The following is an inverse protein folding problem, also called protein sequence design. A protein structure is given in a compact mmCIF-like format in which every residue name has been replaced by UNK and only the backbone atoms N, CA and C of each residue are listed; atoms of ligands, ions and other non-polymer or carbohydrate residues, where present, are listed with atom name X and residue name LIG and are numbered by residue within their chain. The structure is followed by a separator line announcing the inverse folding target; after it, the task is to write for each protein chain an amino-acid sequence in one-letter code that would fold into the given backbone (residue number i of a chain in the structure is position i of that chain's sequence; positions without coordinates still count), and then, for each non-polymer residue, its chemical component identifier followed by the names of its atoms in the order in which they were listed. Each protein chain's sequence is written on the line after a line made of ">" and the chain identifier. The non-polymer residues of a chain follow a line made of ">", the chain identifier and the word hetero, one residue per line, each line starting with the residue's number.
data_IF_739588413266
#
_entry.id   IF_739588413266
#
_cell.length_a   1.000
_cell.length_b   1.000
_cell.length_c   1.000
_cell.angle_alpha   90.00
_cell.angle_beta   90.00
_cell.angle_gamma   90.00
#
_symmetry.space_group_name_H-M   'P 1'
#
loop_
_entity.id
_entity.type
_entity.pdbx_description
1 polymer ?
#
# COMPACT_ATOMS: atom_id res chain seq x y z
N UNK A 1 13.75 2.04 -16.18
CA UNK A 1 12.16 0.89 -15.43
C UNK A 1 11.35 1.78 -15.20
N UNK A 2 9.70 1.63 -15.20
CA UNK A 2 8.90 2.52 -15.12
C UNK A 2 8.70 2.12 -13.56
N UNK A 3 8.68 2.99 -12.34
CA UNK A 3 9.05 2.30 -10.67
C UNK A 3 7.66 1.66 -10.63
N UNK A 4 7.70 1.19 -9.10
CA UNK A 4 6.14 -0.08 -8.94
C UNK A 4 5.23 1.56 -8.34
N UNK A 5 4.19 1.10 -9.05
CA UNK A 5 3.11 1.78 -9.10
C UNK A 5 1.85 0.76 -8.14
N UNK A 6 2.61 0.07 -8.00
CA UNK A 6 1.08 -1.13 -7.03
C UNK A 6 2.35 -2.04 -5.70
N UNK A 7 1.69 -2.70 -4.93
CA UNK A 7 2.11 -3.58 -3.73
C UNK A 7 2.59 -4.55 -4.47
N UNK A 8 2.52 -5.26 -5.00
CA UNK A 8 3.00 -6.24 -5.85
C UNK A 8 4.05 -5.99 -6.48
N UNK A 9 4.47 -4.62 -7.31
CA UNK A 9 5.28 -4.78 -7.82
C UNK A 9 6.47 -3.93 -7.13
N UNK A 10 5.93 -3.70 -5.79
CA UNK A 10 7.47 -3.20 -4.57
C UNK A 10 7.54 -4.58 -4.13
N UNK A 11 6.90 -5.85 -4.06
CA UNK A 11 6.89 -7.29 -3.86
C UNK A 11 8.14 -7.72 -4.53
N UNK A 12 7.83 -7.59 -5.57
CA UNK A 12 8.67 -8.83 -6.50
C UNK A 12 9.87 -7.97 -6.70
N UNK A 13 10.05 -6.59 -6.29
CA UNK A 13 11.38 -5.95 -6.80
C UNK A 13 12.42 -5.34 -5.56
N UNK A 14 11.72 -5.76 -4.42
CA UNK A 14 12.27 -5.23 -3.24
C UNK A 14 12.28 -6.49 -2.11
N UNK A 15 11.72 -7.66 -2.09
CA UNK A 15 11.83 -9.08 -1.38
C UNK A 15 10.88 -8.57 -0.46
N UNK A 16 10.71 -7.36 -0.14
CA UNK A 16 9.49 -7.20 1.21
C UNK A 16 8.47 -8.12 1.17
N UNK A 17 7.77 -7.89 2.61
CA UNK A 17 6.52 -9.08 2.72
C UNK A 17 6.63 -9.94 2.26
N UNK A 18 7.65 -10.81 2.15
CA UNK A 18 7.77 -12.11 1.64
C UNK A 18 8.49 -12.78 3.05
N UNK A 19 8.29 -14.22 2.87
CA UNK A 19 8.66 -14.68 4.02
C UNK A 19 7.59 -15.42 5.16
N UNK A 20 8.16 -15.83 5.98
CA UNK A 20 7.33 -16.44 7.38
C UNK A 20 5.73 -15.37 7.86
N UNK A 21 6.43 -14.04 7.96
CA UNK A 21 5.26 -13.08 7.94
C UNK A 21 4.61 -12.22 6.73
N UNK A 22 4.41 -12.85 5.50
CA UNK A 22 3.60 -12.47 4.59
C UNK A 22 3.47 -10.76 4.96
N UNK A 23 4.34 -10.36 5.38
CA UNK A 23 3.95 -8.81 5.22
C UNK A 23 3.15 -7.52 6.60
N UNK A 24 2.61 -8.86 7.84
CA UNK A 24 2.12 -8.37 8.80
C UNK A 24 2.11 -7.30 9.22
N UNK A 25 3.60 -6.86 9.35
CA UNK A 25 4.04 -5.76 9.69
C UNK A 25 4.14 -4.54 8.94
N UNK A 26 5.12 -4.67 8.09
CA UNK A 26 5.55 -3.86 7.22
C UNK A 26 4.51 -3.11 5.76
N UNK A 27 3.44 -4.12 5.85
CA UNK A 27 2.50 -3.96 4.53
C UNK A 27 1.83 -2.14 4.95
N UNK A 28 2.13 -1.91 5.73
CA UNK A 28 0.89 -0.57 6.36
C UNK A 28 1.98 0.25 5.99
N UNK A 29 3.15 0.21 6.61
CA UNK A 29 4.16 1.11 6.08
C UNK A 29 4.50 1.15 4.66
N UNK A 30 4.72 0.03 3.86
CA UNK A 30 4.81 0.27 2.47
C UNK A 30 3.81 1.15 1.84
N UNK A 31 2.60 0.63 2.23
CA UNK A 31 1.01 1.46 1.45
C UNK A 31 1.86 2.49 2.23
N UNK A 32 1.77 3.33 2.97
CA UNK A 32 1.97 4.61 3.30
C UNK A 32 3.11 5.29 2.58
N UNK A 33 4.29 4.60 2.24
CA UNK A 33 5.03 5.63 1.83
C UNK A 33 4.89 5.18 0.08
N UNK A 34 4.07 4.52 -0.18
CA UNK A 34 3.83 4.36 -2.00
C UNK A 34 2.91 5.48 -1.86
N UNK A 35 1.42 5.89 -0.82
CA UNK A 35 0.54 6.55 -1.37
C UNK A 35 1.76 7.98 -1.45
N UNK A 36 2.64 8.33 -0.40
CA UNK A 36 3.19 9.64 -0.53
C UNK A 36 4.10 9.82 -1.50
N UNK A 37 4.85 8.89 -1.96
CA UNK A 37 5.98 9.11 -3.53
C UNK A 37 4.65 9.56 -4.54
N UNK A 38 3.64 8.50 -4.91
CA UNK A 38 2.91 8.48 -5.80
C UNK A 38 1.85 9.56 -5.73
N UNK A 39 1.67 10.57 -5.24
CA UNK A 39 0.79 11.24 -4.62
C UNK A 39 -0.85 10.94 -4.52
N UNK A 40 -1.31 9.66 -3.89
CA UNK A 40 -2.46 8.99 -3.64
C UNK A 40 -2.31 9.27 -2.80
N UNK A 41 -4.05 9.08 -2.11
CA UNK A 41 -4.48 8.81 -1.14
C UNK A 41 -4.38 7.39 -0.86
N UNK A 42 -4.00 6.85 0.23
CA UNK A 42 -4.20 5.58 0.94
C UNK A 42 -5.28 4.67 0.62
N UNK A 43 -6.36 5.35 -0.04
CA UNK A 43 -7.75 4.89 -0.41
C UNK A 43 -7.59 4.52 -1.54
N UNK A 44 -5.96 5.04 -2.57
CA UNK A 44 -6.55 4.68 -3.93
C UNK A 44 -4.85 3.79 -4.43
N UNK A 45 -4.89 3.19 -3.06
CA UNK A 45 -2.88 2.06 -3.46
C UNK A 45 -3.99 0.67 -3.69
N UNK A 46 -3.33 0.12 -4.76
CA UNK A 46 -3.60 -1.43 -5.28
C UNK A 46 -2.89 -1.89 -5.35
N UNK A 47 -3.26 -3.22 -5.05
CA UNK A 47 -2.27 -4.65 -4.71
C UNK A 47 -1.87 -5.36 -6.11
N UNK A 48 -2.22 -5.11 -7.29
CA UNK A 48 -1.76 -5.97 -8.63
C UNK A 48 -2.28 -4.80 -9.88
N UNK A 49 -3.50 -4.57 -9.50
CA UNK A 49 -4.95 -4.22 -10.33
C UNK A 49 -5.49 -3.30 -10.43
N UNK A 50 -5.97 -2.19 -11.09
CA UNK A 50 -6.61 -1.44 -10.76
C UNK A 50 -7.70 -1.16 -9.85
N UNK A 51 -8.59 -2.50 -9.92
CA UNK A 51 -10.06 -2.73 -8.74
C UNK A 51 -9.41 -3.41 -7.66
N UNK A 52 -8.24 -3.63 -7.52
CA UNK A 52 -7.73 -4.43 -6.15
C UNK A 52 -7.25 -3.22 -4.90
N UNK A 53 -7.98 -2.31 -4.70
CA UNK A 53 -7.87 -1.91 -3.69
C UNK A 53 -7.13 -2.14 -1.76
N UNK A 54 -6.22 -1.95 -1.24
CA UNK A 54 -5.77 -2.67 -0.59
C UNK A 54 -6.53 -1.81 1.20
N UNK A 55 -6.95 -0.65 0.88
CA UNK A 55 -7.81 -0.09 1.54
C UNK A 55 -8.92 0.55 0.77
N UNK A 56 -10.05 -0.15 1.35
CA UNK A 56 -11.01 0.41 -0.07
C UNK A 56 -11.95 1.65 0.71
N UNK A 57 -12.01 2.08 1.97
CA UNK A 57 -12.16 3.35 2.69
C UNK A 57 -12.11 3.75 3.76
N UNK A 58 -11.89 4.89 4.06
CA UNK A 58 -11.67 5.56 5.68
C UNK A 58 -12.86 5.50 6.64
N UNK A 59 -12.73 5.16 7.74
CA UNK A 59 -13.57 4.80 8.79
C UNK A 59 -13.89 6.15 9.00
N UNK A 60 -15.10 6.84 9.54
CA UNK A 60 -15.60 7.64 10.45
C UNK A 60 -14.31 8.28 11.10
N UNK A 61 -13.67 9.35 10.88
CA UNK A 61 -13.08 10.57 11.93
C UNK A 61 -13.81 11.27 12.65
N UNK A 62 -13.28 11.27 13.74
CA UNK A 62 -13.99 12.05 15.05
C UNK A 62 -13.08 13.16 15.22
N UNK A 63 -13.62 13.99 14.97
CA UNK A 63 -12.84 16.33 15.58
C UNK A 63 -12.77 15.47 16.93
N UNK A 64 -11.37 15.04 17.26
CA UNK A 64 -10.39 15.09 18.40
C UNK A 64 -10.92 16.35 19.17
N UNK A 65 -11.81 16.96 20.19
CA UNK A 65 -12.01 18.10 20.66
C UNK A 65 -10.78 18.19 21.79
#
# INVERSE_FOLDING_TARGET
>A
PLGARTLEGIKRRTGAAFGSCQGAYCLNKVVSILARETNKFMTDIVKDSKNSKIIPCRIKEFDTI
#
